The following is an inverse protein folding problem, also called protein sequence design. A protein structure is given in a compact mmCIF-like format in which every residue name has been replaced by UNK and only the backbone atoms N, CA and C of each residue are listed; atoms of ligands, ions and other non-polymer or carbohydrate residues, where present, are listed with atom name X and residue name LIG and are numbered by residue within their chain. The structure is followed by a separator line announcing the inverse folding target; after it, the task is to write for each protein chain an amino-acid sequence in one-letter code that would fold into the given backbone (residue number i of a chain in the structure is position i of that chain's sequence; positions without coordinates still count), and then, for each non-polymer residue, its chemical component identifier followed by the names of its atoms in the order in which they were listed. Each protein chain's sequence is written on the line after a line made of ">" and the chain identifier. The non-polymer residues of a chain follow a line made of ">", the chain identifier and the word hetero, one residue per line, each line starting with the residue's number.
data_IF_083108177458
#
_entry.id   IF_083108177458
#
_cell.length_a   1.000
_cell.length_b   1.000
_cell.length_c   1.000
_cell.angle_alpha   90.00
_cell.angle_beta   90.00
_cell.angle_gamma   90.00
#
_symmetry.space_group_name_H-M   'P 1'
#
loop_
_entity.id
_entity.type
_entity.pdbx_description
1 polymer ?
#
# COMPACT_ATOMS: atom_id res chain seq x y z
N UNK A 1 18.12 -5.76 -5.20
CA UNK A 1 17.08 -4.88 -5.71
C UNK A 1 16.07 -5.39 -5.75
N UNK A 2 14.56 -4.52 -4.95
CA UNK A 2 13.59 -4.65 -5.10
C UNK A 2 13.27 -3.21 -6.28
N UNK A 3 13.01 -3.73 -7.48
CA UNK A 3 12.46 -2.86 -8.54
C UNK A 3 11.01 -2.70 -8.84
N UNK A 4 10.50 -1.07 -8.28
CA UNK A 4 9.68 -0.24 -8.14
C UNK A 4 9.26 0.60 -8.99
N UNK A 5 8.17 0.23 -9.85
CA UNK A 5 8.41 1.47 -11.36
C UNK A 5 6.66 1.87 -11.94
N UNK A 6 6.67 2.98 -12.23
CA UNK A 6 5.15 3.36 -12.52
C UNK A 6 5.07 3.25 -14.30
N UNK A 7 3.84 3.15 -14.67
CA UNK A 7 3.44 2.84 -15.91
C UNK A 7 1.72 3.67 -15.73
N UNK A 8 2.01 4.57 -15.85
CA UNK A 8 0.81 5.45 -15.82
C UNK A 8 0.25 5.22 -14.18
N UNK A 9 -1.00 4.87 -13.58
CA UNK A 9 -1.68 4.38 -12.36
C UNK A 9 -0.74 3.15 -12.31
N UNK A 10 -0.47 2.11 -12.84
CA UNK A 10 -0.07 0.92 -12.44
C UNK A 10 1.53 0.96 -12.19
N UNK A 11 1.62 0.29 -10.67
CA UNK A 11 2.92 0.05 -10.60
C UNK A 11 3.33 -1.84 -10.56
N UNK A 12 4.74 -1.48 -11.71
CA UNK A 12 5.56 -2.75 -11.48
C UNK A 12 5.82 -3.11 -10.31
N UNK A 13 5.99 -3.71 -9.11
CA UNK A 13 6.95 -4.31 -7.88
C UNK A 13 7.76 -5.75 -8.52
N UNK A 14 8.92 -5.62 -8.27
CA UNK A 14 9.87 -6.60 -8.41
C UNK A 14 9.67 -7.64 -6.89
N UNK A 15 10.09 -8.54 -6.63
CA UNK A 15 9.64 -9.19 -4.87
C UNK A 15 11.03 -9.58 -5.70
N UNK A 16 11.90 -8.86 -3.71
CA UNK A 16 13.30 -8.68 -3.28
C UNK A 16 14.02 -10.60 -2.91
N UNK A 17 12.97 -11.19 -2.50
CA UNK A 17 13.08 -12.18 -2.29
C UNK A 17 13.59 -11.95 -0.66
N UNK A 18 13.75 -11.10 0.15
CA UNK A 18 14.55 -10.64 1.39
C UNK A 18 13.70 -9.75 1.71
N UNK A 19 13.73 -9.38 2.83
CA UNK A 19 13.10 -8.16 3.87
C UNK A 19 13.89 -6.95 3.34
N UNK A 20 13.06 -6.23 3.23
CA UNK A 20 13.96 -4.40 3.49
C UNK A 20 13.18 -3.19 4.24
N UNK A 21 13.30 -3.48 5.66
CA UNK A 21 12.90 -2.61 6.35
C UNK A 21 12.77 -1.82 6.62
N UNK A 22 13.68 -0.62 6.16
CA UNK A 22 13.66 0.62 5.62
C UNK A 22 13.28 1.49 4.64
N UNK A 23 12.21 0.02 3.63
CA UNK A 23 11.05 0.85 2.59
C UNK A 23 9.88 1.12 3.25
N UNK A 24 9.47 0.40 4.56
CA UNK A 24 8.39 -0.10 4.61
C UNK A 24 7.53 0.17 6.49
N UNK A 25 8.69 1.61 6.80
CA UNK A 25 8.36 2.01 8.01
C UNK A 25 7.60 3.01 7.74
N UNK A 26 7.46 3.45 9.42
CA UNK A 26 6.92 4.65 9.57
C UNK A 26 6.90 6.39 9.06
N UNK A 27 8.00 6.12 9.12
CA UNK A 27 9.22 7.93 8.19
C UNK A 27 8.73 7.79 7.06
N UNK A 28 8.88 6.28 5.93
CA UNK A 28 8.47 6.21 4.77
C UNK A 28 7.08 6.71 4.46
N UNK A 29 6.62 5.97 5.41
CA UNK A 29 4.59 6.44 5.27
C UNK A 29 4.00 8.31 5.23
N UNK A 30 5.32 8.69 5.93
CA UNK A 30 4.90 10.03 6.51
C UNK A 30 4.96 11.27 4.96
N UNK A 31 6.30 10.33 4.37
CA UNK A 31 7.03 10.96 3.33
C UNK A 31 5.95 10.52 2.38
N UNK A 32 5.28 9.87 1.85
CA UNK A 32 4.31 9.85 1.16
C UNK A 32 2.68 10.39 1.02
N UNK A 33 2.40 10.75 2.31
CA UNK A 33 0.85 11.43 2.85
C UNK A 33 1.04 12.51 2.19
N UNK A 34 -0.19 12.48 1.26
CA UNK A 34 -0.56 13.73 0.79
C UNK A 34 0.59 14.23 -0.28
N UNK A 35 1.51 13.68 -0.47
CA UNK A 35 2.30 13.48 -1.98
C UNK A 35 1.94 13.42 -3.30
N UNK A 36 2.29 14.79 -4.31
CA UNK A 36 1.91 14.19 -5.62
C UNK A 36 2.22 12.86 -5.68
N UNK A 37 1.15 12.28 -6.66
CA UNK A 37 1.70 11.16 -7.31
C UNK A 37 2.79 11.61 -8.99
N UNK A 38 3.64 10.44 -8.73
CA UNK A 38 4.89 10.98 -9.38
C UNK A 38 5.77 11.97 -9.05
N UNK A 39 5.74 12.63 -8.07
CA UNK A 39 6.90 13.44 -7.47
C UNK A 39 7.81 12.30 -6.66
N UNK A 40 7.37 12.16 -5.72
CA UNK A 40 8.55 10.55 -5.12
C UNK A 40 8.40 9.13 -5.99
N UNK A 41 9.98 8.63 -5.63
CA UNK A 41 10.05 7.73 -6.46
C UNK A 41 9.32 6.53 -6.44
N UNK A 42 8.61 5.19 -7.14
CA UNK A 42 7.85 4.73 -7.60
C UNK A 42 7.81 3.84 -6.15
N UNK A 43 6.34 3.42 -5.15
CA UNK A 43 6.37 2.93 -4.34
C UNK A 43 4.70 2.88 -3.87
N UNK A 44 4.42 1.16 -3.38
CA UNK A 44 3.00 1.19 -2.85
C UNK A 44 2.24 2.03 -2.18
N UNK A 45 3.10 2.64 -1.52
CA UNK A 45 2.50 4.08 -0.39
C UNK A 45 1.90 4.73 -1.71
N UNK A 46 2.49 5.45 -2.65
CA UNK A 46 2.04 6.25 -3.65
C UNK A 46 0.80 6.24 -4.06
N UNK A 47 0.87 4.70 -4.38
CA UNK A 47 -0.97 4.17 -5.34
C UNK A 47 -1.63 3.93 -3.86
N UNK A 48 -1.71 3.34 -2.72
CA UNK A 48 -2.52 3.79 -1.59
C UNK A 48 -3.06 5.32 -1.72
N UNK A 49 -2.04 6.37 -1.28
CA UNK A 49 -2.46 7.53 -1.20
C UNK A 49 -3.46 8.03 -2.02
N UNK A 50 -2.65 7.86 -3.53
CA UNK A 50 -3.26 8.17 -4.76
C UNK A 50 -4.69 7.79 -4.76
N UNK A 51 -5.09 6.68 -4.40
CA UNK A 51 -6.13 5.87 -4.28
C UNK A 51 -7.08 6.46 -3.10
N UNK A 52 -6.55 6.69 -2.18
CA UNK A 52 -7.27 7.19 -1.05
C UNK A 52 -7.69 8.51 -1.10
N UNK A 53 -6.80 9.42 -1.52
CA UNK A 53 -7.21 10.75 -2.33
C UNK A 53 -8.50 11.29 -3.38
N UNK A 54 -8.21 10.09 -4.19
CA UNK A 54 -9.50 9.96 -4.74
C UNK A 54 -10.24 9.21 -4.53
N UNK A 55 -10.31 8.39 -3.67
CA UNK A 55 -11.85 8.62 -3.01
C UNK A 55 -12.74 9.30 -2.03
N UNK A 56 -11.66 10.01 -1.09
CA UNK A 56 -12.33 11.00 -0.56
C UNK A 56 -12.60 12.40 -1.45
N UNK A 57 -11.84 12.86 -2.39
CA UNK A 57 -11.76 13.96 -3.12
C UNK A 57 -12.90 13.97 -3.92
N UNK A 58 -13.32 12.78 -4.94
CA UNK A 58 -14.18 12.21 -5.84
C UNK A 58 -15.60 11.95 -5.33
N UNK A 59 -15.18 11.31 -3.96
CA UNK A 59 -16.81 10.62 -3.04
C UNK A 59 -16.74 9.42 -4.06
N UNK A 60 -16.07 8.66 -4.60
CA UNK A 60 -16.33 7.83 -5.53
C UNK A 60 -15.01 6.42 -4.94
N UNK A 61 -16.10 5.34 -4.82
CA UNK A 61 -15.05 3.97 -4.08
C UNK A 61 -14.48 3.77 -5.59
N UNK A 62 -12.82 3.68 -4.77
CA UNK A 62 -11.87 2.83 -5.34
C UNK A 62 -11.06 1.50 -5.12
N UNK A 63 -10.80 1.04 -6.21
CA UNK A 63 -10.08 0.08 -6.09
C UNK A 63 -8.71 -0.25 -6.30
N UNK A 64 -7.99 -1.19 -5.39
CA UNK A 64 -6.12 -1.80 -6.53
C UNK A 64 -6.52 -2.93 -6.47
N UNK A 65 -5.80 -3.49 -7.66
CA UNK A 65 -5.80 -4.70 -7.91
C UNK A 65 -4.52 -5.14 -7.79
N UNK A 66 -4.05 -6.24 -6.73
CA UNK A 66 -2.67 -6.72 -7.07
C UNK A 66 -2.69 -8.06 -7.95
N UNK A 67 -1.79 -8.34 -8.46
CA UNK A 67 -1.13 -9.22 -9.60
C UNK A 67 -0.07 -9.92 -9.67
N UNK A 68 -0.06 -11.24 -10.18
CA UNK A 68 1.17 -11.99 -10.14
C UNK A 68 1.13 -13.07 -10.05
N UNK A 69 2.15 -13.75 -10.91
CA UNK A 69 2.31 -15.28 -10.12
C UNK A 69 2.79 -15.65 -8.82
N UNK A 70 2.22 -17.16 -8.73
CA UNK A 70 2.82 -17.53 -7.17
C UNK A 70 4.18 -17.24 -6.65
N UNK A 71 4.18 -16.36 -5.62
CA UNK A 71 5.31 -16.02 -4.76
C UNK A 71 6.11 -14.80 -5.31
N UNK A 72 5.23 -14.19 -6.27
CA UNK A 72 5.60 -13.06 -6.64
C UNK A 72 5.20 -11.53 -5.84
N UNK A 73 4.93 -11.89 -4.73
CA UNK A 73 4.91 -10.88 -3.28
C UNK A 73 3.53 -10.17 -2.98
N UNK A 74 2.51 -10.81 -4.06
CA UNK A 74 0.80 -9.87 -3.63
C UNK A 74 0.26 -9.47 -2.41
N UNK A 75 0.34 -11.02 -1.95
CA UNK A 75 0.01 -11.15 -0.32
C UNK A 75 1.19 -9.80 0.54
N UNK A 76 2.37 -9.85 0.33
CA UNK A 76 2.64 -8.97 1.39
C UNK A 76 2.48 -7.73 0.80
N UNK A 77 2.45 -7.25 -0.68
CA UNK A 77 2.01 -5.88 -1.07
C UNK A 77 1.13 -5.60 -0.61
N UNK A 78 -0.18 -6.21 -0.42
CA UNK A 78 -2.13 -6.12 0.57
C UNK A 78 -1.84 -5.81 1.66
N UNK A 79 -1.00 -6.51 2.40
CA UNK A 79 -0.78 -6.00 3.61
C UNK A 79 0.13 -4.67 4.10
N UNK A 80 1.15 -4.22 3.26
CA UNK A 80 1.19 -2.88 2.71
C UNK A 80 0.62 -1.70 2.44
N UNK A 81 0.16 -1.66 1.96
CA UNK A 81 -1.38 -0.95 1.50
C UNK A 81 -2.51 -1.17 2.71
N UNK A 82 -2.87 -1.85 3.49
CA UNK A 82 -3.52 -2.14 4.68
C UNK A 82 -2.88 -1.03 5.50
N UNK A 83 -1.71 -1.17 5.68
CA UNK A 83 -0.99 -0.96 6.45
C UNK A 83 -0.78 0.56 6.92
N UNK A 84 -1.08 1.13 5.28
CA UNK A 84 -0.79 2.47 4.66
C UNK A 84 -1.98 3.35 5.05
N UNK A 85 -2.94 2.67 4.52
CA UNK A 85 -4.56 3.04 4.36
C UNK A 85 -4.75 3.45 6.22
N UNK A 86 -4.59 2.48 7.01
CA UNK A 86 -4.93 2.47 8.54
C UNK A 86 -4.20 3.38 8.95
N UNK A 87 -2.75 3.75 8.31
CA UNK A 87 -2.12 4.88 9.20
C UNK A 87 -2.54 6.42 8.73
N UNK A 88 -3.01 6.27 7.60
CA UNK A 88 -3.93 7.71 7.49
C UNK A 88 -5.02 7.88 7.40
N UNK A 89 -6.13 6.88 7.90
CA UNK A 89 -7.07 6.67 8.14
C UNK A 89 -8.05 6.88 9.71
N UNK A 90 -6.76 7.47 10.37
CA UNK A 90 -6.67 7.64 11.53
C UNK A 90 -7.69 6.25 12.79
N UNK A 91 -7.96 5.15 12.45
CA UNK A 91 -8.06 4.42 13.50
C UNK A 91 -6.43 3.93 14.19
N UNK A 92 -6.29 5.01 15.44
CA UNK A 92 -4.93 4.99 15.70
C UNK A 92 -5.82 4.28 17.33
N UNK A 93 -5.45 2.73 17.17
CA UNK A 93 -5.17 1.70 18.69
C UNK A 93 -6.35 2.25 19.18
N UNK A 94 -7.15 1.78 19.04
CA UNK A 94 -8.50 1.81 20.63
C UNK A 94 -9.58 0.67 19.98
N UNK A 95 -9.32 -0.21 19.54
CA UNK A 95 -9.91 -1.49 19.24
C UNK A 95 -8.85 -3.06 19.27
N UNK A 96 -8.84 -3.49 19.74
CA UNK A 96 -8.17 -4.74 20.15
C UNK A 96 -8.90 -6.07 19.28
N UNK A 97 -9.32 -5.11 18.16
CA UNK A 97 -9.57 -6.16 16.84
C UNK A 97 -9.56 -4.81 15.58
N UNK A 98 -8.15 -5.83 15.44
CA UNK A 98 -7.53 -4.50 13.89
C UNK A 98 -8.07 -5.33 12.55
N UNK A 99 -8.29 -4.80 11.96
CA UNK A 99 -9.34 -4.79 10.75
C UNK A 99 -8.18 -5.88 9.69
N UNK A 100 -6.94 -5.76 10.43
CA UNK A 100 -5.86 -6.72 9.97
C UNK A 100 -5.80 -8.28 10.08
N UNK A 101 -6.91 -8.56 11.15
CA UNK A 101 -7.46 -9.67 11.77
C UNK A 101 -8.40 -10.44 11.49
N UNK A 102 -9.75 -9.34 10.68
CA UNK A 102 -10.82 -10.18 9.90
C UNK A 102 -9.92 -9.99 8.28
N UNK A 103 -8.63 -9.00 7.96
CA UNK A 103 -8.62 -9.63 6.18
C UNK A 103 -7.68 -11.12 5.89
N UNK A 104 -6.89 -11.18 7.01
CA UNK A 104 -5.97 -11.95 6.99
C UNK A 104 -6.93 -13.66 6.68
N UNK A 105 -8.35 -13.70 7.46
CA UNK A 105 -9.04 -15.15 7.33
C UNK A 105 -9.10 -15.24 6.26
N UNK A 106 -9.62 -14.49 4.95
CA UNK A 106 -9.80 -14.39 3.81
C UNK A 106 -8.54 -15.11 2.51
N UNK A 107 -8.60 -16.55 3.07
CA UNK A 107 -7.61 -16.60 2.11
C UNK A 107 -8.11 -16.14 0.40
N UNK A 108 -7.23 -15.66 -0.46
CA UNK A 108 -7.24 -15.72 -1.73
C UNK A 108 -6.11 -16.40 -2.37
#
# INVERSE_FOLDING_TARGET
>A
MSSFRHTGSILIAVNPFMKLPHLYNVHMMEQYKGATFGVLSPHVFAVADASYRAMVNEGRSQSILVSGESGAGKTKTTKLLMQYLTYIGGRAVSDDRTVEQQVLEVRV
#
